data_IF_869156949703
#
_entry.id   IF_869156949703
#
_cell.length_a   1.000
_cell.length_b   1.000
_cell.length_c   1.000
_cell.angle_alpha   90.00
_cell.angle_beta   90.00
_cell.angle_gamma   90.00
#
_symmetry.space_group_name_H-M   'P 1'
#
loop_
_entity.id
_entity.type
_entity.pdbx_description
1 polymer ?
#
# COMPACT_ATOMS: atom_id res chain seq x y z
N UNK A 1 -3.77 41.01 29.74
CA UNK A 1 -3.69 39.35 29.48
C UNK A 1 -4.33 39.39 27.65
N UNK A 2 -3.88 39.48 26.66
CA UNK A 2 -4.10 39.63 25.20
C UNK A 2 -4.53 38.11 24.72
N UNK A 3 -6.22 38.70 24.89
CA UNK A 3 -6.31 37.05 23.39
C UNK A 3 -6.37 37.48 22.51
N UNK A 4 -5.38 36.67 21.62
CA UNK A 4 -5.21 36.76 20.20
C UNK A 4 -6.06 35.62 19.75
N UNK A 5 -6.75 35.43 18.93
CA UNK A 5 -8.11 34.71 18.54
C UNK A 5 -8.15 35.25 17.27
N UNK A 6 -7.30 35.16 16.06
CA UNK A 6 -6.61 35.49 14.94
C UNK A 6 -7.13 33.64 14.73
N UNK A 7 -8.21 33.41 14.25
CA UNK A 7 -8.79 32.53 13.81
C UNK A 7 -8.56 32.02 12.00
N UNK A 8 -7.86 31.36 11.43
CA UNK A 8 -7.53 30.51 10.86
C UNK A 8 -8.12 31.42 9.80
N UNK A 9 -7.28 32.16 8.80
CA UNK A 9 -7.72 32.33 7.08
C UNK A 9 -8.78 31.24 6.54
N UNK A 10 -9.85 31.57 6.70
CA UNK A 10 -10.68 30.64 5.48
C UNK A 10 -10.49 30.99 4.17
N UNK A 11 -9.78 29.96 3.79
CA UNK A 11 -9.33 29.86 2.41
C UNK A 11 -10.70 29.59 1.54
N UNK A 12 -10.94 30.80 0.84
CA UNK A 12 -11.93 30.71 -0.17
C UNK A 12 -11.34 30.11 -1.05
N UNK A 13 -12.24 29.60 -2.30
CA UNK A 13 -11.94 29.21 -3.11
C UNK A 13 -10.90 29.12 -4.10
N UNK A 14 -10.18 28.14 -4.51
CA UNK A 14 -9.01 27.61 -5.32
C UNK A 14 -9.90 26.62 -6.32
N UNK A 15 -10.56 27.24 -7.56
CA UNK A 15 -11.11 26.53 -8.57
C UNK A 15 -10.04 25.55 -9.34
N UNK A 16 -10.25 24.31 -8.35
CA UNK A 16 -9.61 23.20 -9.91
C UNK A 16 -11.02 22.13 -9.57
N UNK A 17 -12.12 22.60 -9.86
CA UNK A 17 -13.48 21.00 -9.72
C UNK A 17 -13.70 21.30 -10.96
N UNK A 18 -12.85 20.45 -12.02
CA UNK A 18 -13.13 20.02 -12.85
C UNK A 18 -11.85 19.31 -14.15
N UNK A 19 -12.13 18.26 -13.63
CA UNK A 19 -11.77 17.26 -13.78
C UNK A 19 -13.27 15.68 -13.15
N UNK A 20 -14.32 16.18 -13.39
CA UNK A 20 -15.26 15.35 -13.34
C UNK A 20 -14.97 14.11 -14.14
N UNK A 21 -15.27 13.40 -12.90
CA UNK A 21 -14.83 12.02 -13.16
C UNK A 21 -15.27 11.29 -14.30
N UNK A 22 -14.62 10.76 -15.39
CA UNK A 22 -15.19 9.84 -15.94
C UNK A 22 -14.91 8.44 -15.47
N UNK A 23 -15.95 7.99 -14.98
CA UNK A 23 -15.87 7.07 -13.51
C UNK A 23 -15.46 5.94 -14.88
N UNK A 24 -14.24 5.99 -14.67
CA UNK A 24 -12.98 5.01 -15.19
C UNK A 24 -13.69 3.65 -14.84
N UNK A 25 -14.83 3.11 -15.26
CA UNK A 25 -15.51 1.72 -15.14
C UNK A 25 -14.51 0.68 -14.89
N UNK A 26 -14.22 -0.12 -13.89
CA UNK A 26 -13.57 -1.46 -13.88
C UNK A 26 -13.65 -2.18 -14.90
N UNK A 27 -12.45 -2.90 -15.85
CA UNK A 27 -12.21 -3.19 -16.81
C UNK A 27 -12.01 -4.66 -16.01
N UNK A 28 -12.59 -6.30 -16.53
CA UNK A 28 -12.51 -7.07 -16.30
C UNK A 28 -11.04 -7.56 -16.22
N UNK A 29 -9.96 -6.86 -17.09
CA UNK A 29 -8.67 -6.94 -17.45
C UNK A 29 -8.22 -6.32 -15.91
N UNK A 30 -8.27 -5.23 -15.50
CA UNK A 30 -7.98 -4.73 -14.06
C UNK A 30 -8.09 -5.37 -13.16
N UNK A 31 -9.53 -6.17 -13.13
CA UNK A 31 -10.12 -7.05 -12.00
C UNK A 31 -8.52 -8.43 -11.86
N UNK A 32 -9.09 -8.67 -12.77
CA UNK A 32 -7.92 -10.14 -13.09
C UNK A 32 -6.57 -9.92 -13.04
N UNK A 33 -5.98 -8.99 -13.42
CA UNK A 33 -4.86 -8.50 -13.01
C UNK A 33 -4.66 -7.89 -11.33
N UNK A 34 -5.90 -7.47 -10.89
CA UNK A 34 -5.56 -7.52 -9.68
C UNK A 34 -5.78 -8.44 -8.80
N UNK A 35 -6.84 -9.47 -9.11
CA UNK A 35 -6.33 -11.01 -8.44
C UNK A 35 -5.04 -12.09 -8.62
N UNK A 36 -4.19 -11.50 -9.59
CA UNK A 36 -3.38 -12.15 -10.03
C UNK A 36 -2.19 -11.12 -9.06
N UNK A 37 -2.21 -10.34 -8.45
CA UNK A 37 -1.38 -9.46 -8.02
C UNK A 37 -1.45 -10.26 -6.46
N UNK A 38 -2.63 -9.82 -6.37
CA UNK A 38 -2.91 -11.00 -4.57
C UNK A 38 -2.36 -11.92 -4.36
N UNK A 39 -3.10 -12.99 -5.63
CA UNK A 39 -2.23 -13.84 -5.01
C UNK A 39 -0.69 -14.23 -5.47
N UNK A 40 -0.27 -13.76 -6.06
CA UNK A 40 1.00 -13.65 -6.12
C UNK A 40 1.71 -13.21 -5.00
N UNK A 41 1.40 -11.91 -4.39
CA UNK A 41 1.98 -11.36 -3.02
C UNK A 41 1.50 -12.58 -1.80
N UNK A 42 0.48 -13.16 -1.79
CA UNK A 42 0.01 -14.42 -1.01
C UNK A 42 1.18 -15.82 -0.97
N UNK A 43 1.26 -16.09 -2.26
CA UNK A 43 2.04 -17.08 -2.36
C UNK A 43 3.48 -16.40 -1.79
N UNK A 44 4.34 -14.96 -2.32
CA UNK A 44 5.37 -14.81 -1.62
C UNK A 44 5.64 -14.71 -0.56
N UNK A 45 4.65 -14.05 0.57
CA UNK A 45 4.36 -14.17 1.73
C UNK A 45 4.74 -15.66 2.22
N UNK A 46 3.71 -16.59 1.75
CA UNK A 46 4.02 -17.91 2.12
C UNK A 46 5.02 -18.52 1.71
N UNK A 47 6.09 -18.61 1.10
CA UNK A 47 7.03 -19.06 0.30
C UNK A 47 8.41 -18.20 1.53
N UNK A 48 7.73 -17.11 2.06
CA UNK A 48 8.60 -16.50 3.43
C UNK A 48 8.50 -16.84 4.55
N UNK A 49 7.54 -17.17 4.78
CA UNK A 49 7.02 -17.52 6.31
C UNK A 49 7.87 -19.31 6.19
N UNK A 50 7.38 -19.99 5.14
CA UNK A 50 8.44 -21.21 4.87
C UNK A 50 10.02 -21.09 4.70
N UNK A 51 10.47 -19.93 5.15
CA UNK A 51 12.06 -19.77 5.17
C UNK A 51 12.78 -19.97 3.90
N UNK A 52 12.32 -19.79 2.65
CA UNK A 52 12.68 -20.10 1.48
C UNK A 52 13.19 -18.76 1.10
N UNK A 53 12.58 -17.98 0.10
CA UNK A 53 12.42 -16.55 -0.59
C UNK A 53 11.71 -15.42 -0.11
N UNK A 54 12.15 -13.96 0.01
CA UNK A 54 11.34 -12.80 -0.13
C UNK A 54 11.76 -11.95 -1.22
N UNK A 55 12.89 -12.14 -2.20
CA UNK A 55 12.67 -10.89 -2.95
C UNK A 55 11.24 -10.71 -3.90
N UNK A 56 11.18 -11.19 -4.47
CA UNK A 56 9.37 -10.97 -4.79
C UNK A 56 8.59 -10.00 -3.98
N UNK A 57 8.73 -10.11 -2.69
CA UNK A 57 7.57 -9.30 -1.96
C UNK A 57 7.20 -8.01 -2.40
N UNK A 58 8.77 -7.20 -2.18
CA UNK A 58 8.78 -5.94 -2.34
C UNK A 58 7.99 -5.23 -3.68
N UNK A 59 8.23 -5.98 -5.12
CA UNK A 59 7.72 -6.06 -6.27
C UNK A 59 5.80 -6.58 -6.23
N UNK A 60 5.51 -7.59 -5.81
CA UNK A 60 4.69 -7.63 -5.76
C UNK A 60 3.47 -6.84 -4.86
N UNK A 61 4.44 -6.34 -3.56
CA UNK A 61 3.05 -5.15 -3.19
C UNK A 61 3.22 -4.14 -3.86
N UNK A 62 3.72 -3.81 -4.34
CA UNK A 62 3.99 -2.16 -5.00
C UNK A 62 3.40 -2.58 -5.81
N UNK A 63 3.13 -3.82 -6.96
CA UNK A 63 2.33 -4.02 -8.31
C UNK A 63 0.78 -3.69 -7.61
N UNK A 64 0.39 -4.95 -6.46
CA UNK A 64 -1.05 -4.90 -5.86
C UNK A 64 -1.50 -3.44 -5.12
N UNK A 65 -0.41 -2.84 -4.58
CA UNK A 65 -1.20 -1.04 -4.15
C UNK A 65 -1.16 -0.38 -5.52
N UNK A 66 -0.75 -0.49 -6.62
CA UNK A 66 -0.82 0.29 -7.89
C UNK A 66 -2.19 0.02 -8.40
N UNK A 67 -2.48 -1.78 -8.35
CA UNK A 67 -4.01 -1.74 -9.10
C UNK A 67 -5.08 -1.40 -7.99
N UNK A 68 -4.72 -1.89 -6.52
CA UNK A 68 -5.71 -1.24 -5.74
C UNK A 68 -6.15 -0.06 -5.92
N UNK A 69 -5.34 0.99 -5.72
CA UNK A 69 -5.61 2.41 -6.06
C UNK A 69 -6.61 2.56 -7.43
N UNK A 70 -5.64 2.23 -8.35
CA UNK A 70 -6.66 1.49 -9.74
C UNK A 70 -8.03 1.44 -9.63
N UNK A 71 -8.11 0.81 -8.72
CA UNK A 71 -9.40 0.03 -8.50
C UNK A 71 -10.69 1.03 -7.67
N UNK A 72 -9.90 1.45 -6.69
CA UNK A 72 -10.36 2.38 -5.93
C UNK A 72 -10.66 3.70 -6.27
N UNK A 73 -9.98 4.47 -7.19
CA UNK A 73 -10.22 5.43 -8.20
C UNK A 73 -11.62 4.81 -9.38
N UNK A 74 -12.02 3.62 -9.40
CA UNK A 74 -12.90 3.63 -10.06
C UNK A 74 -14.18 3.03 -9.68
N UNK A 75 -14.28 3.34 -8.04
CA UNK A 75 -15.56 3.00 -7.33
C UNK A 75 -15.61 1.66 -6.75
N UNK A 76 -14.66 0.28 -6.66
CA UNK A 76 -14.71 -1.01 -6.90
C UNK A 76 -15.19 -1.05 -5.56
N UNK A 77 -14.76 -0.74 -4.70
CA UNK A 77 -14.62 -0.72 -3.29
C UNK A 77 -16.11 -0.32 -2.49
N UNK A 78 -17.01 0.38 -3.49
CA UNK A 78 -18.43 1.13 -3.04
C UNK A 78 -19.50 -0.34 -2.71
N UNK A 79 -18.79 -1.53 -3.22
CA UNK A 79 -19.80 -2.62 -3.26
C UNK A 79 -19.15 -3.84 -2.47
N UNK A 80 -17.58 -3.89 -2.92
CA UNK A 80 -17.05 -4.71 -2.53
C UNK A 80 -16.46 -4.60 -0.99
N UNK A 81 -16.81 -4.08 -0.12
CA UNK A 81 -15.79 -4.35 1.52
C UNK A 81 -15.18 -5.18 1.91
N UNK A 82 -15.53 -6.16 1.75
CA UNK A 82 -15.04 -7.23 2.39
C UNK A 82 -13.46 -7.85 1.78
N UNK A 83 -13.30 -7.48 -0.05
CA UNK A 83 -12.13 -8.02 -0.68
C UNK A 83 -11.38 -6.68 0.04
N UNK A 84 -11.77 -5.18 -0.09
CA UNK A 84 -11.12 -4.60 0.45
C UNK A 84 -10.21 -4.48 2.00
N UNK A 85 -11.35 -5.28 2.85
CA UNK A 85 -10.55 -5.17 3.89
C UNK A 85 -8.89 -6.46 3.63
N UNK A 86 -9.70 -7.60 2.82
CA UNK A 86 -8.61 -8.91 2.59
C UNK A 86 -7.17 -8.21 2.14
N UNK A 87 -7.76 -7.08 1.14
CA UNK A 87 -5.84 -6.52 0.28
C UNK A 87 -5.32 -5.76 1.63
N UNK A 88 -6.19 -4.99 1.87
CA UNK A 88 -5.55 -4.15 3.08
C UNK A 88 -5.03 -5.21 3.84
N UNK A 89 -5.33 -6.17 4.84
CA UNK A 89 -4.89 -7.20 5.84
C UNK A 89 -3.48 -7.58 4.88
N UNK A 90 -3.70 -7.94 3.59
CA UNK A 90 -2.61 -8.18 2.94
C UNK A 90 -1.36 -7.52 2.46
N UNK A 91 -1.48 -6.44 1.94
CA UNK A 91 -0.66 -5.68 1.96
C UNK A 91 -0.04 -4.99 3.36
N UNK A 92 -0.71 -4.74 4.77
CA UNK A 92 -0.07 -4.91 6.17
C UNK A 92 0.60 -5.82 5.98
N UNK A 93 0.21 -6.90 6.22
CA UNK A 93 1.45 -8.08 6.32
C UNK A 93 2.34 -8.49 5.46
N UNK A 94 2.34 -7.93 4.24
CA UNK A 94 3.52 -7.62 3.80
C UNK A 94 4.56 -6.10 3.97
N UNK A 95 4.01 -5.22 4.63
CA UNK A 95 4.78 -4.31 4.98
C UNK A 95 5.30 -5.04 6.25
N UNK A 96 4.78 -5.60 7.20
CA UNK A 96 5.64 -5.88 8.62
C UNK A 96 6.56 -6.42 7.78
N UNK A 97 6.42 -7.42 7.34
CA UNK A 97 7.72 -8.46 6.54
C UNK A 97 8.42 -7.63 6.08
N UNK A 98 8.67 -6.55 5.43
CA UNK A 98 9.44 -5.94 4.64
C UNK A 98 10.10 -4.77 6.09
N UNK A 99 9.50 -4.37 6.99
CA UNK A 99 10.22 -3.92 8.23
C UNK A 99 11.01 -5.04 8.90
N UNK A 100 10.46 -6.21 9.27
CA UNK A 100 10.94 -7.16 10.29
C UNK A 100 12.50 -7.75 9.70
N UNK A 101 12.23 -7.48 8.08
CA UNK A 101 13.14 -7.76 7.11
C UNK A 101 14.62 -7.04 6.87
N UNK A 102 14.66 -5.57 7.21
CA UNK A 102 15.06 -4.18 7.06
C UNK A 102 15.90 -4.49 8.59
N UNK A 103 15.07 -4.61 9.74
CA UNK A 103 15.45 -4.17 10.87
C UNK A 103 16.54 -5.87 11.27
N UNK A 104 16.43 -7.16 10.28
CA UNK A 104 17.32 -8.15 10.82
C UNK A 104 18.52 -7.66 9.87
N UNK A 105 18.59 -6.90 8.50
CA UNK A 105 19.41 -6.03 7.75
C UNK A 105 20.39 -5.27 8.78
N UNK A 106 19.57 -4.42 9.65
CA UNK A 106 20.44 -3.66 10.27
C UNK A 106 21.59 -4.30 11.15
N UNK A 107 20.68 -5.37 11.92
CA UNK A 107 21.50 -5.62 12.97
C UNK A 107 22.87 -6.82 12.77
N UNK A 108 22.47 -7.37 11.15
CA UNK A 108 23.80 -7.95 11.11
C UNK A 108 25.02 -7.44 10.35
N UNK A 109 24.74 -5.87 9.93
CA UNK A 109 25.98 -4.98 9.18
C UNK A 109 26.53 -4.27 10.55
N UNK A 110 25.96 -4.14 11.61
CA UNK A 110 26.03 -3.99 12.70
C UNK A 110 27.31 -3.97 13.68
N UNK A 111 27.56 -5.93 13.30
CA UNK A 111 28.34 -6.03 14.10
C UNK A 111 30.48 -6.61 13.53
N UNK A 112 30.52 -4.92 13.03
CA UNK A 112 31.76 -5.15 12.72
C UNK A 112 32.44 -3.91 13.08
N UNK A 113 32.50 -3.41 13.88
CA UNK A 113 34.24 -2.84 14.66
C UNK A 113 34.57 -3.09 15.32
N UNK A 114 36.46 -3.75 15.83
CA UNK A 114 36.59 -4.15 17.23
C UNK A 114 37.74 -2.86 16.85
N UNK A 115 36.49 -2.06 18.20
CA UNK A 115 37.61 -0.96 18.46
C UNK A 115 38.58 -1.13 19.99
N UNK A 116 39.46 -1.40 18.85
CA UNK A 116 41.44 -1.72 19.46
C UNK A 116 41.00 -0.69 20.72
#
# INVERSE_FOLDING_TARGET
MTNSAARFPSHAADATDSARGVSRAVSAIDEQAFVEASEKLARALDHAAAGRTHSDIAEARLRLRELAVKLRDAGYWRTDKHGLRATVSLLWQADRYVSELALKQDQAGGGSTPRT
#
